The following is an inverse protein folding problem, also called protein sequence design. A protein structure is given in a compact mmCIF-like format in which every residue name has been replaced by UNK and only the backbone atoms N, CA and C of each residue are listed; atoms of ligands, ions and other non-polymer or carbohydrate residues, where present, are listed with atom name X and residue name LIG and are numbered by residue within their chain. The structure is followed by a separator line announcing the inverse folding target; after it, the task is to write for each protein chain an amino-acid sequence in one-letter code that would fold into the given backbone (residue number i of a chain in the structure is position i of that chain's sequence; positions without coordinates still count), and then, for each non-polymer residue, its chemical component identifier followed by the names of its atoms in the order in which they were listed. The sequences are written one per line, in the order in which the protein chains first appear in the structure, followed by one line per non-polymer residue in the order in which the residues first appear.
data_IF_739945180936
#
_entry.id   IF_739945180936
#
_cell.length_a   1.000
_cell.length_b   1.000
_cell.length_c   1.000
_cell.angle_alpha   90.00
_cell.angle_beta   90.00
_cell.angle_gamma   90.00
#
_symmetry.space_group_name_H-M   'P 1'
#
loop_
_entity.id
_entity.type
_entity.pdbx_description
1 polymer ?
#
# COMPACT_ATOMS: atom_id res chain seq x y z
N UNK A 1 0.24 13.30 4.03
CA UNK A 1 1.03 13.03 2.71
C UNK A 1 1.66 14.57 2.49
N UNK A 2 3.03 14.14 2.18
CA UNK A 2 3.78 15.53 2.22
C UNK A 2 3.21 16.01 0.22
N UNK A 3 3.54 17.78 0.77
CA UNK A 3 3.20 18.22 -0.55
C UNK A 3 4.57 18.33 -1.52
N UNK A 4 3.55 17.85 -2.48
CA UNK A 4 4.34 17.39 -3.86
C UNK A 4 3.92 16.17 -4.19
N UNK A 5 3.34 15.39 -3.82
CA UNK A 5 3.00 13.66 -4.08
C UNK A 5 2.25 13.58 -5.25
N UNK A 6 3.04 12.43 -5.98
CA UNK A 6 1.79 12.15 -6.97
C UNK A 6 1.65 10.72 -6.76
N UNK A 7 0.47 10.10 -6.72
CA UNK A 7 -0.11 9.21 -6.58
C UNK A 7 -0.75 8.33 -8.11
N UNK A 8 -0.12 7.06 -8.34
CA UNK A 8 -0.46 6.45 -9.44
C UNK A 8 -1.55 5.51 -9.50
N UNK A 9 -2.52 5.43 -10.12
CA UNK A 9 -2.68 3.92 -10.72
C UNK A 9 -2.36 3.12 -11.77
N UNK A 10 -2.66 2.12 -12.03
CA UNK A 10 -2.66 1.27 -13.33
C UNK A 10 -3.50 1.89 -13.98
N UNK A 11 -4.99 1.70 -13.99
CA UNK A 11 -6.06 1.93 -14.42
C UNK A 11 -7.11 2.38 -13.07
N UNK A 12 -7.85 3.62 -13.17
CA UNK A 12 -8.22 4.01 -11.96
C UNK A 12 -9.34 3.63 -12.06
N UNK A 13 -10.17 3.01 -10.86
CA UNK A 13 -11.40 2.62 -10.91
C UNK A 13 -12.90 3.38 -11.21
N UNK A 14 -12.90 4.25 -11.88
CA UNK A 14 -13.81 5.22 -12.45
C UNK A 14 -14.30 5.25 -13.03
N UNK A 15 -15.99 4.81 -13.27
CA UNK A 15 -17.16 5.16 -14.11
C UNK A 15 -16.62 6.09 -15.21
N UNK A 16 -16.73 6.80 -16.39
CA UNK A 16 -16.51 7.94 -16.99
C UNK A 16 -15.98 9.51 -16.67
N UNK A 17 -15.19 9.32 -14.82
CA UNK A 17 -14.63 10.15 -14.48
C UNK A 17 -12.85 9.66 -15.35
N UNK A 18 -12.27 10.98 -14.76
CA UNK A 18 -10.49 11.06 -15.04
C UNK A 18 -9.76 11.56 -13.85
N UNK A 19 -8.50 11.19 -13.74
CA UNK A 19 -7.59 11.49 -12.79
C UNK A 19 -8.14 12.85 -11.90
N UNK A 20 -7.76 13.75 -12.70
CA UNK A 20 -8.22 15.06 -12.55
C UNK A 20 -9.27 15.52 -12.24
N UNK A 21 -10.39 14.32 -12.08
CA UNK A 21 -11.87 14.57 -10.68
C UNK A 21 -11.39 14.01 -9.41
N UNK A 22 -10.72 13.34 -9.49
CA UNK A 22 -9.87 12.87 -7.88
C UNK A 22 -9.29 13.79 -7.46
N UNK A 23 -8.33 14.52 -8.49
CA UNK A 23 -7.40 15.38 -7.93
C UNK A 23 -7.86 16.07 -7.09
N UNK A 24 -9.02 17.03 -7.64
CA UNK A 24 -9.67 17.79 -6.25
C UNK A 24 -9.87 17.37 -5.24
N UNK A 25 -10.59 16.47 -4.49
CA UNK A 25 -11.35 15.44 -3.48
C UNK A 25 -9.68 15.22 -3.00
N UNK A 26 -8.00 14.99 -3.40
CA UNK A 26 -7.28 14.53 -2.84
C UNK A 26 -6.82 15.75 -2.09
N UNK A 27 -6.92 17.30 -2.89
CA UNK A 27 -5.99 18.53 -2.38
C UNK A 27 -7.35 19.06 -1.60
N UNK A 28 -8.62 19.03 -1.58
CA UNK A 28 -9.45 19.41 -0.28
C UNK A 28 -9.26 18.33 0.98
N UNK A 29 -8.63 17.59 0.77
CA UNK A 29 -8.52 16.39 1.75
C UNK A 29 -7.06 16.86 2.56
N UNK A 30 -5.81 16.72 2.00
CA UNK A 30 -4.61 16.79 2.27
C UNK A 30 -4.42 18.63 2.26
N UNK A 31 -4.51 19.44 1.64
CA UNK A 31 -4.60 21.21 1.70
C UNK A 31 -5.90 21.60 1.83
N UNK A 32 -6.50 21.77 2.62
CA UNK A 32 -7.71 22.61 2.32
C UNK A 32 -7.81 23.79 2.93
N UNK A 33 -6.65 24.30 3.22
CA UNK A 33 -6.42 26.03 3.23
C UNK A 33 -5.81 26.06 2.02
N UNK A 34 -5.30 25.56 1.37
CA UNK A 34 -4.30 26.12 0.14
C UNK A 34 -5.26 27.02 -0.41
N UNK A 35 -5.07 28.46 -1.42
CA UNK A 35 -5.36 29.33 -2.29
C UNK A 35 -4.77 29.45 -3.61
N UNK A 36 -3.64 28.28 -3.81
CA UNK A 36 -2.79 28.81 -4.71
C UNK A 36 -3.25 27.85 -6.37
N UNK A 37 -3.23 28.40 -7.15
CA UNK A 37 -3.05 27.52 -8.20
C UNK A 37 -2.18 26.47 -8.13
N UNK A 38 -1.27 26.42 -7.73
CA UNK A 38 0.04 25.23 -7.38
C UNK A 38 -0.70 24.44 -6.57
N UNK A 39 -1.16 22.72 -6.74
CA UNK A 39 -1.51 22.19 -6.19
C UNK A 39 -0.67 21.73 -6.00
N UNK A 40 -0.94 20.97 -4.41
CA UNK A 40 -0.04 19.77 -4.08
C UNK A 40 0.29 18.67 -4.07
N UNK A 41 -1.46 17.99 -4.76
CA UNK A 41 -1.08 16.66 -5.13
C UNK A 41 -1.93 16.44 -6.06
N UNK A 42 -1.75 15.38 -6.74
CA UNK A 42 -2.45 14.87 -8.13
C UNK A 42 -2.47 13.01 -8.08
N UNK A 43 -3.61 12.78 -8.53
CA UNK A 43 -3.52 11.57 -9.00
C UNK A 43 -3.18 11.20 -10.62
N UNK A 44 -2.35 10.46 -11.41
CA UNK A 44 -2.29 9.97 -12.62
C UNK A 44 -2.90 8.38 -12.50
N UNK A 45 -3.72 8.42 -14.02
CA UNK A 45 -3.81 7.23 -14.65
C UNK A 45 -2.61 6.85 -15.46
N UNK A 46 -1.95 5.74 -15.09
CA UNK A 46 -1.08 5.46 -16.12
C UNK A 46 -1.02 4.99 -17.39
N UNK A 47 -2.34 4.28 -17.70
CA UNK A 47 -3.00 4.66 -19.03
C UNK A 47 -2.86 5.56 -19.76
N UNK A 48 -3.45 6.98 -19.32
CA UNK A 48 -3.44 7.89 -19.75
C UNK A 48 -2.25 8.58 -19.83
N UNK A 49 -1.12 8.69 -18.83
CA UNK A 49 -0.09 9.65 -18.22
C UNK A 49 1.15 9.33 -19.08
N UNK A 50 1.35 7.69 -18.92
CA UNK A 50 2.73 7.09 -18.84
C UNK A 50 3.25 7.09 -20.66
N UNK A 51 4.21 8.04 -20.75
CA UNK A 51 5.05 8.40 -22.08
C UNK A 51 4.03 8.94 -22.89
N UNK A 52 3.65 9.83 -22.28
CA UNK A 52 2.35 10.98 -22.85
C UNK A 52 3.11 12.39 -23.61
N UNK A 53 2.92 12.89 -24.29
CA UNK A 53 3.69 14.59 -24.62
C UNK A 53 2.63 14.88 -23.83
N UNK A 54 1.14 14.59 -23.45
CA UNK A 54 0.39 16.12 -23.04
C UNK A 54 0.82 15.52 -21.75
N UNK A 55 1.50 16.76 -21.25
CA UNK A 55 1.98 17.06 -19.85
C UNK A 55 1.72 15.76 -18.80
N UNK A 56 2.12 14.63 -19.21
CA UNK A 56 2.29 13.01 -18.20
C UNK A 56 3.84 13.09 -17.98
N UNK A 57 3.66 11.59 -17.73
CA UNK A 57 4.79 10.71 -16.41
C UNK A 57 5.89 10.33 -17.86
N UNK A 58 6.43 10.99 -17.76
CA UNK A 58 7.70 10.31 -19.09
C UNK A 58 8.48 9.17 -18.82
N UNK A 59 8.58 9.00 -17.47
CA UNK A 59 8.90 7.70 -17.11
C UNK A 59 8.67 7.08 -16.19
N UNK A 60 9.97 5.99 -15.26
CA UNK A 60 9.51 5.52 -14.45
C UNK A 60 11.26 5.92 -13.47
N UNK A 61 12.45 6.70 -14.37
CA UNK A 61 13.62 6.99 -13.85
C UNK A 61 13.92 7.83 -12.86
N UNK A 62 14.67 7.73 -11.74
CA UNK A 62 14.61 8.89 -10.59
C UNK A 62 14.65 9.86 -10.99
N UNK A 63 13.94 10.90 -10.16
CA UNK A 63 14.17 12.39 -10.43
C UNK A 63 13.73 13.03 -11.48
N UNK A 64 13.19 12.00 -12.25
CA UNK A 64 12.65 13.10 -13.94
C UNK A 64 11.17 14.47 -13.02
N UNK A 65 11.47 15.07 -13.93
CA UNK A 65 10.41 16.27 -14.07
C UNK A 65 9.16 15.89 -14.05
N UNK A 66 8.26 16.25 -12.88
CA UNK A 66 6.92 15.94 -13.54
C UNK A 66 6.16 17.29 -13.70
N UNK A 67 5.34 17.57 -14.61
CA UNK A 67 4.32 18.79 -14.59
C UNK A 67 3.49 19.02 -15.10
N UNK A 68 2.10 19.24 -15.11
CA UNK A 68 0.69 19.28 -15.17
C UNK A 68 -0.35 20.11 -15.22
N UNK A 69 -0.87 20.65 -16.18
CA UNK A 69 -1.48 21.72 -15.97
C UNK A 69 -3.25 21.26 -16.60
N UNK A 70 -3.79 22.00 -15.52
CA UNK A 70 -5.27 21.47 -15.47
C UNK A 70 -6.09 22.19 -15.11
N UNK A 71 -7.09 23.18 -15.72
CA UNK A 71 -8.33 23.84 -15.90
C UNK A 71 -7.29 25.49 -14.89
N UNK A 72 -6.93 25.99 -15.12
CA UNK A 72 -6.06 26.71 -14.53
C UNK A 72 -5.10 26.69 -13.57
N UNK A 73 -5.15 25.25 -12.94
CA UNK A 73 -3.96 25.15 -12.06
C UNK A 73 -2.80 24.40 -12.69
N UNK A 74 -1.83 24.20 -12.04
CA UNK A 74 -0.54 23.65 -12.34
C UNK A 74 0.05 23.04 -10.98
N UNK A 75 1.00 21.54 -11.59
CA UNK A 75 1.16 20.78 -10.45
C UNK A 75 2.43 20.41 -11.04
N UNK A 76 3.13 20.30 -10.00
CA UNK A 76 4.62 20.41 -9.87
C UNK A 76 5.63 19.24 -8.93
N UNK A 77 6.52 18.24 -9.64
CA UNK A 77 7.08 17.27 -8.61
C UNK A 77 8.08 16.54 -9.74
N UNK A 78 8.57 15.80 -8.89
CA UNK A 78 9.58 14.93 -9.49
C UNK A 78 8.91 12.86 -9.38
N UNK A 79 9.27 12.37 -10.43
CA UNK A 79 9.09 10.95 -9.91
C UNK A 79 9.18 9.99 -8.64
N UNK A 80 10.58 10.95 -7.82
CA UNK A 80 10.98 10.35 -6.31
C UNK A 80 10.02 11.03 -4.97
N UNK A 81 8.80 11.46 -5.75
CA UNK A 81 7.34 11.88 -4.76
C UNK A 81 6.80 11.41 -5.22
N UNK A 82 6.69 10.12 -5.63
CA UNK A 82 5.53 9.11 -5.95
C UNK A 82 4.86 8.23 -5.12
N UNK A 83 3.78 7.88 -4.85
CA UNK A 83 3.38 6.40 -4.40
C UNK A 83 2.49 5.66 -5.86
N UNK A 84 2.88 4.62 -5.72
CA UNK A 84 2.00 3.74 -6.43
C UNK A 84 0.80 2.81 -5.50
N UNK A 85 -0.41 2.89 -6.20
CA UNK A 85 -1.40 2.57 -5.53
C UNK A 85 -2.33 1.20 -6.34
N UNK A 86 -2.87 0.29 -5.91
CA UNK A 86 -3.68 -0.59 -6.05
C UNK A 86 -5.10 -0.51 -5.60
N UNK A 87 -6.35 -0.90 -6.30
CA UNK A 87 -7.52 -1.08 -5.73
C UNK A 87 -8.74 -2.23 -6.57
N UNK A 88 -8.59 -3.40 -6.29
CA UNK A 88 -9.57 -4.12 -6.99
C UNK A 88 -10.21 -4.95 -6.15
N UNK A 89 -11.56 -4.17 -6.09
CA UNK A 89 -12.83 -4.36 -5.14
C UNK A 89 -12.77 -6.17 -5.42
N UNK A 90 -13.17 -7.05 -4.15
CA UNK A 90 -13.21 -6.65 -3.24
C UNK A 90 -11.85 -6.47 -2.21
N UNK A 91 -10.96 -6.55 -2.64
CA UNK A 91 -9.62 -6.23 -2.24
C UNK A 91 -9.84 -4.53 -1.63
N UNK A 92 -8.70 -4.44 -0.79
CA UNK A 92 -9.19 -3.08 -0.29
C UNK A 92 -7.95 -2.22 -0.84
N UNK A 93 -8.10 -0.85 -1.05
CA UNK A 93 -7.05 0.06 -1.64
C UNK A 93 -5.75 -0.12 -0.93
N UNK A 94 -4.60 -0.69 -1.34
CA UNK A 94 -3.04 -0.64 -0.97
C UNK A 94 -2.02 0.21 -1.48
N UNK A 95 -1.41 0.98 -0.29
CA UNK A 95 -0.55 1.73 -0.86
C UNK A 95 1.13 0.97 -1.68
N UNK A 96 1.29 0.47 -2.39
CA UNK A 96 2.62 -0.76 -2.63
C UNK A 96 3.96 0.13 -2.73
N UNK A 97 4.94 -0.90 -1.77
CA UNK A 97 6.30 -0.63 -1.17
C UNK A 97 6.98 -1.66 -1.81
N UNK A 98 8.04 -1.70 -1.87
CA UNK A 98 8.73 -2.46 -2.72
C UNK A 98 8.67 -4.02 -2.22
N UNK A 99 8.32 -3.87 -0.86
CA UNK A 99 7.85 -5.73 -0.77
C UNK A 99 6.83 -5.90 -1.31
N UNK A 100 6.24 -5.19 -1.96
CA UNK A 100 4.72 -6.04 -2.54
C UNK A 100 5.16 -6.14 -4.34
N UNK A 101 6.26 -6.42 -4.27
CA UNK A 101 6.81 -6.87 -5.77
C UNK A 101 6.22 -8.66 -6.22
N UNK A 102 5.73 -8.98 -5.18
CA UNK A 102 5.46 -10.21 -5.69
C UNK A 102 4.02 -10.53 -5.08
N UNK A 103 3.74 -9.45 -4.90
CA UNK A 103 1.87 -9.45 -5.38
C UNK A 103 1.27 -10.36 -6.39
N UNK A 104 0.07 -11.11 -6.50
CA UNK A 104 -0.52 -11.85 -7.63
C UNK A 104 -1.00 -10.66 -8.78
N UNK A 105 -0.94 -11.21 -9.43
CA UNK A 105 -1.71 -9.97 -10.36
C UNK A 105 -1.32 -8.95 -10.71
N UNK A 106 -0.36 -8.01 -9.88
CA UNK A 106 0.64 -6.91 -10.05
C UNK A 106 0.32 -5.90 -11.28
N UNK A 107 -0.36 -5.58 -11.98
CA UNK A 107 -0.55 -5.06 -13.71
C UNK A 107 1.39 -4.35 -13.23
N UNK A 108 1.74 -4.48 -14.91
CA UNK A 108 2.92 -4.56 -15.39
C UNK A 108 3.17 -3.23 -15.18
N UNK A 109 2.46 -1.89 -15.31
CA UNK A 109 3.09 -0.59 -15.39
C UNK A 109 3.38 -0.27 -13.77
N UNK A 110 2.49 -1.15 -12.74
CA UNK A 110 2.44 -0.81 -11.58
C UNK A 110 3.70 -1.53 -10.75
N UNK A 111 4.43 -2.86 -11.36
CA UNK A 111 5.35 -3.65 -11.00
C UNK A 111 6.78 -2.31 -11.71
N UNK A 112 6.61 -1.87 -12.83
CA UNK A 112 7.72 -0.84 -12.90
C UNK A 112 7.52 0.42 -12.06
N UNK A 113 6.62 0.37 -11.98
CA UNK A 113 6.36 2.26 -10.63
C UNK A 113 6.90 1.40 -9.76
N UNK A 114 6.74 0.36 -8.95
CA UNK A 114 7.57 -0.28 -7.68
C UNK A 114 8.62 0.60 -7.23
N UNK A 115 9.84 0.40 -7.74
CA UNK A 115 11.41 1.19 -7.45
C UNK A 115 10.77 2.57 -7.25
N UNK A 116 10.01 3.21 -7.52
CA UNK A 116 9.94 4.92 -7.59
C UNK A 116 8.46 5.37 -6.35
N UNK A 117 7.94 4.10 -6.16
CA UNK A 117 7.29 4.22 -4.89
C UNK A 117 8.11 4.77 -3.46
N UNK A 118 7.54 5.90 -3.10
CA UNK A 118 8.23 6.25 -1.09
C UNK A 118 7.41 6.45 -0.57
N UNK A 119 7.25 5.33 0.19
CA UNK A 119 6.13 5.17 1.94
C UNK A 119 6.37 6.52 2.29
N UNK A 120 7.61 7.16 2.56
CA UNK A 120 7.82 8.55 3.45
C UNK A 120 7.08 9.78 3.43
N UNK A 121 6.83 9.49 1.76
CA UNK A 121 5.43 10.40 0.94
C UNK A 121 4.05 10.52 1.94
N UNK A 122 4.06 9.74 2.50
CA UNK A 122 2.74 9.31 4.02
C UNK A 122 3.73 9.78 5.36
N UNK A 123 2.56 10.79 5.63
CA UNK A 123 2.95 11.39 6.99
C UNK A 123 2.40 10.50 8.22
N UNK A 124 3.11 9.88 8.63
CA UNK A 124 2.99 8.71 9.86
C UNK A 124 2.37 9.79 11.26
N UNK A 125 2.83 11.30 11.74
CA UNK A 125 2.23 11.31 12.94
C UNK A 125 1.39 12.80 12.03
N UNK A 126 1.02 13.52 13.47
CA UNK A 126 0.27 14.78 13.69
C UNK A 126 -1.06 14.27 13.65
N UNK A 127 -2.38 15.13 13.33
CA UNK A 127 -3.50 15.47 13.16
C UNK A 127 -3.95 14.33 11.82
N UNK A 128 -4.44 13.44 11.35
CA UNK A 128 -5.47 12.58 10.47
C UNK A 128 -5.86 13.95 9.42
N UNK A 129 -5.55 13.68 8.07
CA UNK A 129 -6.59 14.38 7.81
C UNK A 129 -7.53 13.68 7.34
N UNK A 130 -8.66 14.99 7.11
CA UNK A 130 -10.32 14.73 6.89
C UNK A 130 -10.50 14.79 5.35
N UNK A 131 -11.67 14.42 4.97
CA UNK A 131 -12.18 14.67 3.69
C UNK A 131 -13.06 15.48 3.73
N UNK A 132 -13.10 16.51 2.52
CA UNK A 132 -14.31 16.91 2.99
C UNK A 132 -15.83 16.67 3.50
N UNK A 133 -16.77 17.83 4.49
CA UNK A 133 -17.53 17.31 4.54
C UNK A 133 -18.53 16.93 4.17
N UNK A 134 -18.58 17.73 2.72
CA UNK A 134 -19.71 17.09 1.77
C UNK A 134 -19.57 16.03 0.54
N UNK A 135 -18.38 14.70 1.09
CA UNK A 135 -18.68 13.28 1.27
C UNK A 135 -19.05 12.26 1.76
N UNK A 136 -19.70 13.57 3.31
CA UNK A 136 -20.96 12.45 3.31
C UNK A 136 -19.97 11.98 5.45
N UNK A 137 -20.75 10.95 5.90
CA UNK A 137 -19.95 11.09 7.25
C UNK A 137 -18.81 9.42 7.33
N UNK A 138 -17.90 9.43 8.25
CA UNK A 138 -17.25 8.32 7.98
C UNK A 138 -17.65 6.81 7.99
N UNK A 139 -17.34 6.16 7.28
CA UNK A 139 -18.09 4.71 6.87
C UNK A 139 -17.80 4.21 8.18
N UNK A 140 -18.95 2.88 8.26
CA UNK A 140 -18.40 2.05 9.27
C UNK A 140 -16.92 1.16 9.61
N UNK A 141 -16.17 1.07 10.92
CA UNK A 141 -14.94 0.49 10.75
C UNK A 141 -15.14 -1.16 10.39
N UNK A 142 -15.03 -1.37 9.19
CA UNK A 142 -15.02 -3.02 8.46
C UNK A 142 -13.75 -2.85 8.26
N UNK A 143 -13.18 -4.48 7.41
CA UNK A 143 -11.85 -5.03 7.29
C UNK A 143 -10.58 -4.11 6.99
N UNK A 144 -11.49 -3.22 5.24
CA UNK A 144 -10.60 -2.05 5.28
C UNK A 144 -10.03 -1.19 6.10
N UNK A 145 -10.40 -0.60 7.00
CA UNK A 145 -10.03 0.30 7.92
C UNK A 145 -8.96 -0.29 8.89
N UNK A 146 -9.37 -1.50 9.29
CA UNK A 146 -8.03 -2.76 10.09
C UNK A 146 -6.97 -2.69 9.07
N UNK A 147 -6.95 -3.02 8.09
CA UNK A 147 -6.63 -3.84 6.86
C UNK A 147 -5.38 -1.96 6.37
N UNK A 148 -5.99 -1.27 6.28
CA UNK A 148 -4.86 0.23 6.45
C UNK A 148 -4.35 0.59 7.56
N UNK A 149 -4.72 0.79 8.84
CA UNK A 149 -4.21 0.57 10.26
C UNK A 149 -3.14 -0.24 10.28
N UNK A 150 -3.41 -1.74 10.00
CA UNK A 150 -2.37 -2.68 10.06
C UNK A 150 -0.86 -2.59 9.10
N UNK A 151 -1.44 -2.06 8.36
CA UNK A 151 -0.27 -1.53 6.88
C UNK A 151 0.47 -0.30 7.44
N UNK A 152 0.06 0.53 7.67
CA UNK A 152 0.39 1.96 8.71
C UNK A 152 1.63 1.33 9.87
N UNK A 153 0.81 0.72 10.41
CA UNK A 153 1.72 0.07 11.95
C UNK A 153 3.26 -0.32 11.08
N UNK A 154 2.72 -1.61 10.15
CA UNK A 154 3.71 -2.20 9.30
C UNK A 154 4.95 -1.41 8.98
N UNK A 155 4.63 -0.24 8.21
CA UNK A 155 5.55 1.16 7.63
C UNK A 155 6.29 1.95 8.78
N UNK A 156 5.63 1.92 10.35
CA UNK A 156 6.33 2.22 10.69
C UNK A 156 7.57 1.23 11.94
N UNK A 157 7.28 -0.18 11.30
CA UNK A 157 7.69 -1.10 11.90
C UNK A 157 7.30 -1.81 13.37
N UNK A 158 6.22 -0.50 13.47
CA UNK A 158 5.33 -0.84 15.19
C UNK A 158 4.32 -2.14 15.20
N UNK A 159 5.30 -3.17 15.31
CA UNK A 159 4.79 -4.88 14.99
C UNK A 159 3.59 -4.90 16.43
N UNK A 160 3.50 -4.61 17.53
CA UNK A 160 2.95 -4.67 18.61
C UNK A 160 1.30 -4.06 18.05
N UNK A 161 1.28 -2.43 17.66
CA UNK A 161 0.40 -2.00 17.24
C UNK A 161 -0.46 -2.38 15.93
N UNK A 162 0.39 -3.10 15.15
CA UNK A 162 -0.36 -4.08 14.11
C UNK A 162 -0.97 -5.15 14.72
N UNK A 163 -0.31 -5.62 15.81
CA UNK A 163 -1.26 -6.95 15.72
C UNK A 163 -2.47 -6.90 16.64
N UNK A 164 -2.27 -5.32 17.47
CA UNK A 164 -3.31 -4.89 18.02
C UNK A 164 -4.75 -4.58 17.33
N UNK A 165 -4.06 -4.32 16.21
CA UNK A 165 -5.26 -3.82 14.94
C UNK A 165 -5.86 -5.18 14.24
N UNK A 166 -5.18 -5.81 13.86
CA UNK A 166 -5.55 -7.24 13.17
C UNK A 166 -6.36 -7.96 14.69
N UNK A 167 -5.97 -8.18 15.62
CA UNK A 167 -6.61 -8.43 16.62
C UNK A 167 -8.30 -7.97 16.33
N UNK A 168 -7.95 -6.94 16.93
CA UNK A 168 -9.50 -5.94 16.67
C UNK A 168 -10.27 -6.41 15.96
N UNK A 169 -9.79 -6.96 14.73
CA UNK A 169 -10.35 -6.81 13.62
C UNK A 169 -11.25 -8.34 13.23
N UNK A 170 -10.17 -9.06 13.68
CA UNK A 170 -11.02 -10.93 13.62
C UNK A 170 -11.77 -11.05 14.92
N UNK A 171 -11.18 -10.32 16.29
CA UNK A 171 -12.84 -10.18 17.18
C UNK A 171 -13.86 -9.87 16.64
N UNK A 172 -13.61 -8.59 16.07
CA UNK A 172 -15.17 -8.63 15.14
C UNK A 172 -16.07 -8.96 14.24
N UNK A 173 -15.02 -10.37 14.18
CA UNK A 173 -15.36 -11.10 12.82
C UNK A 173 -15.68 -10.65 11.25
N UNK A 174 -14.35 -9.69 11.26
CA UNK A 174 -14.01 -9.21 10.20
C UNK A 174 -12.98 -10.01 9.49
N UNK A 175 -13.18 -10.11 7.98
CA UNK A 175 -12.23 -10.93 7.37
C UNK A 175 -12.02 -10.07 6.35
N UNK A 176 -10.72 -10.97 5.25
CA UNK A 176 -10.32 -10.41 3.92
C UNK A 176 -11.12 -10.53 2.82
N UNK A 177 -11.07 -9.39 2.18
CA UNK A 177 -11.51 -9.50 0.49
C UNK A 177 -10.88 -10.15 -0.17
N UNK A 178 -9.64 -10.25 0.08
CA UNK A 178 -8.84 -10.88 -1.07
C UNK A 178 -7.18 -11.95 0.45
N UNK A 179 -6.89 -12.54 0.19
CA UNK A 179 -6.31 -13.64 0.65
C UNK A 179 -4.92 -12.84 1.06
N UNK A 180 -4.24 -12.10 -0.02
CA UNK A 180 -3.14 -11.26 0.28
C UNK A 180 -3.05 -10.04 0.89
N UNK A 181 -4.15 -9.70 1.35
CA UNK A 181 -4.74 -8.73 2.70
C UNK A 181 -4.23 -9.36 3.98
N UNK A 182 -3.58 -10.29 4.31
CA UNK A 182 -3.04 -11.74 5.46
C UNK A 182 -1.44 -11.19 5.47
N UNK A 183 -1.40 -11.13 4.32
CA UNK A 183 0.77 -10.60 4.71
C UNK A 183 0.68 -9.67 5.79
N UNK A 184 0.50 -8.64 5.52
CA UNK A 184 0.96 -8.13 7.15
C UNK A 184 0.94 -8.53 8.32
N UNK A 185 -0.12 -9.05 8.57
CA UNK A 185 -0.25 -10.18 9.63
C UNK A 185 0.14 -10.93 9.95
N UNK A 186 0.30 -11.57 8.98
CA UNK A 186 1.00 -12.99 9.16
C UNK A 186 2.74 -12.28 9.43
N UNK A 187 3.23 -11.19 8.88
CA UNK A 187 4.14 -10.77 9.48
C UNK A 187 4.33 -10.23 10.84
N UNK A 188 3.52 -9.60 11.11
CA UNK A 188 2.58 -8.93 12.02
C UNK A 188 3.36 -10.32 13.34
N UNK A 189 2.57 -10.99 12.98
CA UNK A 189 2.11 -11.94 14.53
C UNK A 189 3.37 -12.68 14.65
N UNK A 190 4.14 -13.09 13.36
CA UNK A 190 5.19 -13.52 13.52
C UNK A 190 6.66 -13.27 14.22
N UNK A 191 6.73 -11.72 13.95
CA UNK A 191 7.58 -10.93 14.59
C UNK A 191 7.14 -10.24 15.70
N UNK A 192 6.10 -10.45 16.46
CA UNK A 192 5.74 -11.03 17.92
C UNK A 192 6.31 -12.02 18.53
N UNK A 193 6.28 -12.83 18.25
CA UNK A 193 6.56 -14.42 18.24
C UNK A 193 4.67 -15.21 18.80
N UNK A 194 4.46 -15.09 17.80
CA UNK A 194 3.21 -15.59 17.81
C UNK A 194 2.89 -16.48 16.22
N UNK A 195 4.07 -17.61 16.66
CA UNK A 195 4.65 -18.55 15.06
C UNK A 195 2.82 -19.21 14.52
N UNK A 196 2.44 -19.64 15.97
CA UNK A 196 1.40 -20.23 15.76
C UNK A 196 0.31 -19.87 14.65
N UNK A 197 0.06 -18.47 15.11
CA UNK A 197 -1.21 -17.99 14.36
C UNK A 197 -0.39 -17.10 12.97
N UNK A 198 0.60 -16.81 12.95
CA UNK A 198 1.25 -16.76 11.63
C UNK A 198 1.11 -17.78 10.62
N UNK A 199 1.47 -18.78 11.36
CA UNK A 199 1.58 -19.84 10.37
C UNK A 199 0.01 -20.40 9.91
N UNK A 200 -0.78 -20.57 11.06
CA UNK A 200 -2.16 -20.69 10.38
C UNK A 200 -2.90 -19.35 9.33
N UNK A 201 -2.54 -18.41 9.72
CA UNK A 201 -2.78 -17.66 8.60
C UNK A 201 -2.25 -17.95 7.25
N UNK A 202 -0.54 -18.32 7.09
CA UNK A 202 0.07 -18.60 5.96
C UNK A 202 -0.33 -19.48 5.06
N UNK A 203 -0.70 -20.60 6.11
CA UNK A 203 -1.64 -22.12 5.31
C UNK A 203 -2.83 -21.46 4.50
N UNK A 204 -3.56 -20.83 5.45
CA UNK A 204 -4.56 -20.41 4.52
C UNK A 204 -4.59 -19.27 3.29
N UNK A 205 -3.81 -18.23 3.31
CA UNK A 205 -3.80 -17.60 2.40
C UNK A 205 -2.65 -18.33 1.36
N UNK A 206 -1.90 -19.53 1.94
CA UNK A 206 -1.17 -20.44 0.92
C UNK A 206 -2.45 -21.48 -0.06
N UNK A 207 -3.38 -21.44 0.59
CA UNK A 207 -4.57 -22.07 -0.50
C UNK A 207 -4.74 -21.42 -1.64
N UNK A 208 -4.53 -20.28 -1.94
CA UNK A 208 -3.97 -19.73 -3.28
C UNK A 208 -2.83 -19.73 -3.86
N UNK A 209 -2.19 -20.61 -4.35
CA UNK A 209 -0.96 -21.24 -5.00
C UNK A 209 -0.06 -19.81 -5.36
N UNK A 210 -1.20 -18.79 -6.16
CA UNK A 210 0.32 -18.08 -6.87
C UNK A 210 0.46 -16.70 -5.80
N UNK A 211 -0.03 -16.73 -4.43
CA UNK A 211 0.56 -16.09 -3.15
C UNK A 211 2.04 -17.03 -2.88
N UNK A 212 1.94 -18.01 -3.06
CA UNK A 212 3.53 -18.45 -2.39
C UNK A 212 4.72 -17.89 -2.09
N UNK A 213 5.08 -17.03 -3.64
CA UNK A 213 6.08 -16.45 -3.80
C UNK A 213 6.24 -15.33 -3.07
N UNK A 214 4.52 -14.13 -2.43
CA UNK A 214 4.94 -13.08 -1.09
C UNK A 214 5.02 -14.19 -0.08
N UNK A 215 4.21 -14.90 0.17
CA UNK A 215 4.18 -15.65 1.42
C UNK A 215 5.89 -15.77 1.60
N UNK A 216 6.66 -16.66 0.58
CA UNK A 216 7.98 -17.05 0.96
C UNK A 216 9.05 -15.61 1.28
N UNK A 217 8.42 -14.62 0.71
CA UNK A 217 9.53 -13.41 0.94
C UNK A 217 8.87 -12.76 2.25
N UNK A 218 7.86 -13.01 2.77
CA UNK A 218 7.07 -12.64 3.97
C UNK A 218 8.08 -13.51 5.07
N UNK A 219 8.16 -14.70 4.79
CA UNK A 219 8.78 -15.52 6.34
C UNK A 219 10.47 -15.43 5.65
N UNK A 220 10.90 -14.92 4.74
CA UNK A 220 12.38 -14.45 4.67
C UNK A 220 12.87 -13.99 5.77
N UNK A 221 12.11 -12.68 5.08
CA UNK A 221 12.33 -11.14 5.91
C UNK A 221 11.86 -11.38 7.29
N UNK A 222 11.28 -12.27 7.99
CA UNK A 222 10.86 -12.70 9.26
C UNK A 222 12.52 -13.69 9.91
N UNK A 223 12.54 -14.00 9.15
CA UNK A 223 13.74 -15.27 9.41
C UNK A 223 14.84 -14.15 9.41
N UNK A 224 15.44 -14.06 8.59
CA UNK A 224 16.87 -12.69 8.29
C UNK A 224 16.70 -12.07 10.00
N UNK A 225 15.55 -11.52 10.03
CA UNK A 225 15.33 -10.48 11.47
C UNK A 225 15.52 -11.00 12.75
N UNK A 226 14.72 -12.02 12.85
CA UNK A 226 14.65 -12.91 14.49
C UNK A 226 15.89 -14.05 14.20
N UNK A 227 16.42 -14.62 12.98
CA UNK A 227 17.57 -15.19 13.16
C UNK A 227 18.80 -14.36 14.15
N UNK A 228 18.64 -13.21 14.39
CA UNK A 228 19.64 -12.94 15.61
C UNK A 228 19.36 -12.83 16.89
N UNK A 229 18.58 -12.90 17.20
CA UNK A 229 17.82 -12.63 18.59
C UNK A 229 16.90 -14.30 19.09
N UNK A 230 16.60 -14.71 18.54
CA UNK A 230 15.89 -16.06 18.86
C UNK A 230 15.90 -17.28 17.59
N UNK A 231 16.52 -18.32 18.21
CA UNK A 231 16.73 -19.60 17.41
C UNK A 231 15.56 -20.29 16.86
N UNK A 232 14.42 -20.41 18.19
CA UNK A 232 13.26 -21.45 17.73
C UNK A 232 12.21 -20.43 16.45
N UNK A 233 12.33 -19.45 16.51
CA UNK A 233 11.23 -18.39 15.74
C UNK A 233 12.10 -18.30 14.39
N UNK A 234 13.23 -18.57 13.97
CA UNK A 234 14.24 -18.65 12.89
C UNK A 234 13.90 -20.24 12.22
N UNK A 235 13.84 -21.12 13.72
CA UNK A 235 13.08 -22.77 12.69
C UNK A 235 12.17 -22.74 12.19
N UNK A 236 10.84 -22.09 12.67
CA UNK A 236 9.72 -22.15 12.95
C UNK A 236 9.76 -21.52 11.22
N UNK A 237 9.76 -20.15 11.14
CA UNK A 237 10.00 -19.43 9.74
C UNK A 237 10.57 -20.32 8.65
N UNK A 238 11.66 -21.23 9.21
CA UNK A 238 12.12 -22.05 7.89
C UNK A 238 11.03 -23.56 7.48
N UNK A 239 10.66 -23.80 8.37
CA UNK A 239 10.32 -24.52 8.40
C UNK A 239 8.11 -24.04 7.62
N UNK A 240 8.26 -22.87 7.86
CA UNK A 240 6.60 -22.34 6.73
C UNK A 240 7.22 -22.55 5.43
N UNK A 241 8.67 -21.53 5.43
CA UNK A 241 9.46 -21.76 3.81
C UNK A 241 9.42 -23.43 3.42
N UNK A 242 9.57 -24.48 3.97
CA UNK A 242 9.74 -25.45 3.45
C UNK A 242 7.94 -25.92 3.23
N UNK A 243 6.88 -25.85 3.84
CA UNK A 243 5.66 -25.76 3.86
C UNK A 243 5.32 -25.46 2.52
N UNK A 244 5.90 -24.06 2.39
CA UNK A 244 5.22 -23.32 1.36
C UNK A 244 6.34 -23.74 0.10
N UNK A 245 7.01 -24.75 -0.20
CA UNK A 245 8.05 -24.91 -1.36
C UNK A 245 9.05 -23.87 -1.86
N UNK A 246 9.18 -22.88 -1.07
CA UNK A 246 9.62 -21.72 -1.41
C UNK A 246 11.38 -22.17 -1.95
N UNK A 247 12.15 -21.45 -3.06
CA UNK A 247 13.15 -21.52 -3.39
C UNK A 247 14.07 -20.98 -2.35
N UNK A 248 15.51 -21.69 -2.66
CA UNK A 248 16.36 -21.08 -1.58
C UNK A 248 16.57 -19.51 -1.91
#
# INVERSE_FOLDING_TARGET
MEPGTLALFDVMPLNRYSDNDLTAMLNWTYAPESRSMQISYKFFDLTLRLGSNIAGLPGFEKDLPVEHNQRGTFFKTTTSSTLALTYNPPACLKILGTEDALLPDLPERLQRALPMTRLEQIRTGGTPARPPAVLGKEPAHGWCYYFQKTELARQQGDWPMLVSFADQAFEAGLNPGDPAELLPMIEGYARVGNLDRAASFSREAGKQANLHPALCAVWERVGEQIGKDQETAAKAAAGERSELNCLP
#
